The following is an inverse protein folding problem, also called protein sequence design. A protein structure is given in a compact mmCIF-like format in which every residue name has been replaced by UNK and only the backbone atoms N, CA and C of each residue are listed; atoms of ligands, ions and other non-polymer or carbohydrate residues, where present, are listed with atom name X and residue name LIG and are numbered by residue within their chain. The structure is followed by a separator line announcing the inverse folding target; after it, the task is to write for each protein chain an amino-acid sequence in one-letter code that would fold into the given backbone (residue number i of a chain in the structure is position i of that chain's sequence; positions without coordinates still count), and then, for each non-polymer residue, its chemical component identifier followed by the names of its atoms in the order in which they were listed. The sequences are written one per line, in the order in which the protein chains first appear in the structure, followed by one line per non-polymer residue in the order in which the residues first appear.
data_IF_686586165361
#
_entry.id   IF_686586165361
#
_cell.length_a   1.000
_cell.length_b   1.000
_cell.length_c   1.000
_cell.angle_alpha   90.00
_cell.angle_beta   90.00
_cell.angle_gamma   90.00
#
_symmetry.space_group_name_H-M   'P 1'
#
loop_
_entity.id
_entity.type
_entity.pdbx_description
1 polymer ?
#
# COMPACT_ATOMS: atom_id res chain seq x y z
N UNK A 1 7.75 -56.71 19.27
CA UNK A 1 8.33 -55.19 19.24
C UNK A 1 6.69 -54.18 18.79
N UNK A 2 6.66 -53.45 19.75
CA UNK A 2 5.34 -52.66 19.77
C UNK A 2 5.66 -51.88 18.89
N UNK A 3 4.88 -51.25 17.39
CA UNK A 3 4.43 -50.21 16.93
C UNK A 3 3.62 -49.04 17.14
N UNK A 4 4.50 -48.34 18.29
CA UNK A 4 3.23 -47.18 19.35
C UNK A 4 3.40 -46.35 17.36
N UNK A 5 2.16 -46.19 17.37
CA UNK A 5 1.40 -45.25 16.29
C UNK A 5 1.54 -44.02 17.11
N UNK A 6 2.33 -43.04 16.17
CA UNK A 6 1.99 -41.38 17.06
C UNK A 6 0.92 -41.35 17.14
N UNK A 7 0.27 -40.51 18.04
CA UNK A 7 -1.25 -39.96 18.15
C UNK A 7 -0.94 -38.74 17.39
N UNK A 8 -2.72 -38.61 16.77
CA UNK A 8 -2.93 -38.73 15.70
C UNK A 8 -2.77 -37.02 15.75
N UNK A 9 -3.05 -36.27 17.16
CA UNK A 9 -2.94 -34.96 17.40
C UNK A 9 -1.38 -34.46 17.33
N UNK A 10 -0.01 -35.18 17.63
CA UNK A 10 1.31 -34.52 16.88
C UNK A 10 1.30 -34.99 16.11
N UNK A 11 1.11 -35.74 15.24
CA UNK A 11 1.17 -35.50 13.47
C UNK A 11 -0.04 -34.20 12.95
N UNK A 12 -0.61 -33.80 13.13
CA UNK A 12 -1.53 -32.31 13.15
C UNK A 12 -0.69 -31.45 13.49
N UNK A 13 -0.27 -31.51 14.68
CA UNK A 13 0.51 -30.25 15.32
C UNK A 13 2.36 -29.92 14.36
N UNK A 14 2.59 -30.94 14.11
CA UNK A 14 3.63 -31.25 13.32
C UNK A 14 3.84 -30.72 12.11
N UNK A 15 2.39 -31.10 11.39
CA UNK A 15 2.12 -30.29 9.95
C UNK A 15 1.88 -29.21 9.95
N UNK A 16 0.79 -28.87 11.20
CA UNK A 16 0.72 -27.30 11.29
C UNK A 16 1.84 -26.57 11.88
N UNK A 17 3.15 -26.74 12.51
CA UNK A 17 4.52 -26.43 12.48
C UNK A 17 5.17 -26.26 10.88
N UNK A 18 4.68 -27.27 10.27
CA UNK A 18 5.83 -27.62 9.03
C UNK A 18 5.15 -26.50 8.28
N UNK A 19 4.06 -26.52 7.90
CA UNK A 19 3.02 -25.65 7.38
C UNK A 19 3.30 -23.87 7.43
N UNK A 20 3.36 -23.22 8.69
CA UNK A 20 3.69 -22.45 9.63
C UNK A 20 5.23 -22.24 9.26
N UNK A 21 6.00 -23.10 9.37
CA UNK A 21 7.49 -22.72 9.18
C UNK A 21 7.51 -22.23 7.08
N UNK A 22 7.34 -22.99 6.60
CA UNK A 22 7.09 -23.23 5.55
C UNK A 22 6.60 -22.12 4.54
N UNK A 23 5.24 -21.77 4.86
CA UNK A 23 5.05 -20.21 4.32
C UNK A 23 5.68 -19.19 5.36
N UNK A 24 6.12 -19.40 6.33
CA UNK A 24 6.62 -17.77 7.46
C UNK A 24 8.22 -17.97 5.96
N UNK A 25 8.84 -18.85 6.15
CA UNK A 25 10.02 -18.79 5.02
C UNK A 25 9.54 -18.26 3.66
N UNK A 26 8.63 -18.53 2.32
CA UNK A 26 7.79 -18.06 1.50
C UNK A 26 7.73 -16.99 1.85
N UNK A 27 6.74 -16.16 3.03
CA UNK A 27 6.66 -14.70 3.01
C UNK A 27 7.83 -14.13 3.11
N UNK A 28 9.26 -14.23 4.20
CA UNK A 28 10.13 -13.82 4.29
C UNK A 28 10.91 -14.04 3.16
N UNK A 29 10.88 -14.36 2.67
CA UNK A 29 11.69 -14.62 1.01
C UNK A 29 11.18 -13.49 0.60
N UNK A 30 9.33 -13.86 0.35
CA UNK A 30 9.24 -12.91 -0.94
C UNK A 30 9.02 -11.21 -0.35
N UNK A 31 9.16 -10.88 1.11
CA UNK A 31 8.97 -9.74 1.77
C UNK A 31 10.43 -9.45 1.13
N UNK A 32 11.72 -9.97 1.48
CA UNK A 32 13.17 -9.65 1.30
C UNK A 32 13.28 -9.28 -0.07
N UNK A 33 13.06 -9.89 -1.10
CA UNK A 33 12.88 -9.52 -2.45
C UNK A 33 12.05 -8.89 -3.35
N UNK A 34 11.01 -8.21 -2.37
CA UNK A 34 10.14 -7.01 -2.79
C UNK A 34 11.13 -5.82 -1.77
N UNK A 35 11.75 -6.09 -0.70
CA UNK A 35 12.37 -5.21 -0.08
C UNK A 35 13.95 -5.08 -1.13
N UNK A 36 14.57 -5.84 -1.19
CA UNK A 36 15.31 -5.44 -2.55
C UNK A 36 14.52 -5.16 -3.88
N UNK A 37 13.87 -5.41 -4.26
CA UNK A 37 13.47 -4.54 -5.41
C UNK A 37 12.91 -3.54 -5.04
N UNK A 38 12.01 -3.19 -3.72
CA UNK A 38 11.89 -1.82 -3.95
C UNK A 38 13.29 -0.99 -3.71
N UNK A 39 14.21 -1.28 -2.93
CA UNK A 39 15.30 -0.79 -2.89
C UNK A 39 16.51 -0.40 -3.75
N UNK A 40 16.32 -1.37 -4.77
CA UNK A 40 17.04 -1.48 -6.17
C UNK A 40 16.53 -0.38 -7.36
N UNK A 41 14.73 -0.36 -7.07
CA UNK A 41 14.15 0.25 -8.35
C UNK A 41 14.37 2.39 -7.80
N UNK A 42 14.08 2.33 -6.08
CA UNK A 42 14.18 3.34 -5.09
C UNK A 42 15.53 4.06 -4.89
N UNK A 43 16.51 3.87 -5.30
CA UNK A 43 17.50 4.79 -5.40
C UNK A 43 17.56 5.45 -3.79
N UNK A 44 17.92 5.34 -3.00
CA UNK A 44 17.82 6.30 -1.79
C UNK A 44 18.02 7.36 -1.40
N UNK A 45 18.81 8.12 -2.90
CA UNK A 45 19.08 9.72 -3.51
C UNK A 45 17.78 9.90 -4.43
N UNK A 46 16.95 9.44 -4.81
CA UNK A 46 15.91 9.60 -5.36
C UNK A 46 14.76 9.80 -4.57
N UNK A 47 13.90 11.54 -4.13
CA UNK A 47 13.35 11.00 -3.66
C UNK A 47 11.80 10.88 -3.59
N UNK A 48 11.19 9.97 -3.24
CA UNK A 48 9.82 8.94 -2.75
C UNK A 48 9.35 10.28 -3.27
N UNK A 49 8.74 10.31 -4.49
CA UNK A 49 7.63 11.23 -4.76
C UNK A 49 6.17 10.17 -4.78
N UNK A 50 6.22 9.07 -4.76
CA UNK A 50 4.99 8.14 -5.11
C UNK A 50 4.27 8.46 -4.13
N UNK A 51 2.90 8.57 -5.11
CA UNK A 51 1.56 8.57 -3.72
C UNK A 51 1.44 9.06 -2.82
N UNK A 52 1.44 10.65 -2.41
CA UNK A 52 1.22 11.00 -1.52
C UNK A 52 2.10 12.40 -0.71
N UNK A 53 3.45 12.87 -1.50
CA UNK A 53 3.70 14.24 -1.04
C UNK A 53 4.33 15.02 -2.07
N UNK A 54 3.86 14.94 -3.36
CA UNK A 54 4.14 15.76 -4.27
C UNK A 54 3.61 17.14 -4.18
N UNK A 55 2.55 17.59 -3.57
CA UNK A 55 2.19 19.14 -3.12
C UNK A 55 2.93 19.83 -1.77
N UNK A 56 4.36 18.80 -1.22
CA UNK A 56 5.15 19.46 -0.40
C UNK A 56 6.18 20.43 -1.46
N UNK A 57 6.04 20.10 -2.98
CA UNK A 57 7.71 20.74 -3.71
C UNK A 57 6.47 22.25 -4.32
N UNK A 58 5.30 22.19 -3.81
CA UNK A 58 4.50 23.25 -4.34
C UNK A 58 3.54 24.56 -3.30
N UNK A 59 3.88 25.55 -3.66
CA UNK A 59 3.86 26.69 -2.75
C UNK A 59 2.19 26.41 -2.21
N UNK A 60 2.23 26.82 -0.67
CA UNK A 60 1.40 26.55 0.11
C UNK A 60 0.38 27.13 -0.86
N UNK A 61 0.15 28.44 -1.33
CA UNK A 61 -1.12 29.30 -1.51
C UNK A 61 -1.77 27.84 -3.09
N UNK A 62 -0.81 27.51 -3.69
CA UNK A 62 -1.19 26.76 -4.91
C UNK A 62 -1.73 25.47 -4.33
N UNK A 63 -1.05 24.66 -3.51
CA UNK A 63 -1.63 23.39 -2.85
C UNK A 63 -2.47 23.00 -2.78
N UNK A 64 -3.91 24.06 -2.30
CA UNK A 64 -5.29 23.99 -2.49
C UNK A 64 -5.55 23.89 -4.01
N UNK A 65 -5.74 24.44 -4.87
CA UNK A 65 -6.24 24.19 -5.91
C UNK A 65 -5.50 23.59 -6.86
N UNK A 66 -4.36 22.84 -7.14
CA UNK A 66 -3.79 22.10 -7.68
C UNK A 66 -4.25 20.60 -7.10
N UNK A 67 -4.66 20.26 -5.69
CA UNK A 67 -5.51 19.50 -5.03
C UNK A 67 -6.85 19.24 -5.32
N UNK A 68 -7.12 20.24 -5.64
CA UNK A 68 -8.80 20.18 -6.64
C UNK A 68 -8.29 19.73 -7.85
N UNK A 69 -7.91 20.31 -8.55
CA UNK A 69 -7.56 20.03 -10.12
C UNK A 69 -7.13 18.47 -10.21
N UNK A 70 -6.63 18.05 -9.25
CA UNK A 70 -5.43 15.98 -9.22
C UNK A 70 -6.91 15.40 -9.02
N UNK A 71 -8.19 16.18 -7.90
CA UNK A 71 -8.93 15.07 -7.52
C UNK A 71 -10.27 14.54 -8.73
N UNK A 72 -10.09 15.84 -9.83
CA UNK A 72 -10.45 15.76 -11.13
C UNK A 72 -10.34 14.64 -11.97
N UNK A 73 -8.85 14.38 -11.81
CA UNK A 73 -8.02 13.20 -13.00
C UNK A 73 -8.53 11.99 -12.08
N UNK A 74 -8.54 11.64 -10.48
CA UNK A 74 -8.31 10.53 -9.79
C UNK A 74 -9.39 10.21 -9.33
N UNK A 75 -10.97 11.04 -9.66
CA UNK A 75 -12.65 10.28 -9.33
C UNK A 75 -13.07 10.70 -11.14
N UNK A 76 -12.06 10.44 -11.62
CA UNK A 76 -12.34 10.22 -13.07
C UNK A 76 -13.53 8.68 -13.50
N UNK A 77 -14.32 8.72 -14.69
CA UNK A 77 -14.45 7.83 -14.29
C UNK A 77 -14.11 6.28 -15.38
N UNK A 78 -13.48 6.59 -16.22
CA UNK A 78 -12.73 6.32 -17.12
C UNK A 78 -11.21 6.52 -17.57
N UNK A 79 -10.04 5.78 -18.09
CA UNK A 79 -8.81 6.67 -18.09
C UNK A 79 -8.69 7.11 -19.41
N UNK A 80 -9.44 7.31 -20.28
CA UNK A 80 -9.34 8.28 -21.37
C UNK A 80 -10.17 9.59 -20.80
N UNK A 81 -10.71 9.75 -19.65
CA UNK A 81 -11.41 10.99 -19.23
C UNK A 81 -9.97 11.50 -18.41
N UNK A 82 -9.69 10.39 -17.49
CA UNK A 82 -8.42 10.73 -16.45
C UNK A 82 -7.66 11.36 -17.40
N UNK A 83 -7.12 10.84 -18.77
CA UNK A 83 -6.04 11.70 -19.38
C UNK A 83 -6.43 13.22 -20.12
N UNK A 84 -7.30 13.07 -20.39
CA UNK A 84 -8.30 14.30 -20.64
C UNK A 84 -8.10 15.50 -19.62
N UNK A 85 -8.11 15.02 -18.19
CA UNK A 85 -8.45 15.82 -17.48
C UNK A 85 -6.24 16.15 -16.82
N UNK A 86 -6.14 15.49 -17.02
CA UNK A 86 -4.20 15.09 -16.88
C UNK A 86 -4.05 16.42 -18.01
N UNK A 87 -4.20 16.34 -19.19
CA UNK A 87 -3.39 17.22 -20.10
C UNK A 87 -4.49 18.68 -19.81
N UNK A 88 -5.29 19.18 -19.33
CA UNK A 88 -6.13 20.05 -18.79
C UNK A 88 -5.48 20.57 -17.62
N UNK A 89 -5.00 19.68 -16.61
CA UNK A 89 -3.89 20.27 -15.21
C UNK A 89 -2.86 20.33 -16.23
N UNK A 90 -1.83 19.74 -16.88
CA UNK A 90 -0.45 19.55 -17.44
C UNK A 90 -0.44 21.24 -18.03
N UNK A 91 -1.64 21.73 -18.61
CA UNK A 91 -1.49 23.03 -19.37
C UNK A 91 -1.91 24.44 -18.50
N UNK A 92 -2.46 23.88 -17.29
CA UNK A 92 -2.36 24.85 -16.16
C UNK A 92 -1.33 25.08 -15.37
N UNK A 93 -0.94 23.94 -14.66
CA UNK A 93 0.30 23.74 -13.69
C UNK A 93 1.94 23.52 -14.64
N UNK A 94 1.99 23.28 -15.94
CA UNK A 94 3.36 23.23 -16.48
C UNK A 94 4.18 23.91 -16.57
N UNK A 95 3.57 25.45 -16.59
CA UNK A 95 4.31 26.95 -16.49
C UNK A 95 5.21 27.42 -14.92
N UNK A 96 4.15 26.48 -13.87
CA UNK A 96 4.36 27.17 -12.57
C UNK A 96 5.63 26.10 -12.20
N UNK A 97 4.63 24.97 -12.26
CA UNK A 97 5.43 23.36 -11.78
C UNK A 97 6.18 22.77 -12.45
N UNK A 98 7.11 22.96 -13.76
CA UNK A 98 7.64 22.26 -14.85
C UNK A 98 7.84 20.85 -14.45
N UNK A 99 8.78 20.84 -13.48
CA UNK A 99 9.62 19.47 -12.98
C UNK A 99 8.74 18.38 -11.98
N UNK A 100 7.49 18.96 -11.80
CA UNK A 100 6.47 18.11 -11.26
C UNK A 100 5.56 17.32 -11.44
N UNK A 101 4.97 18.30 -12.55
CA UNK A 101 3.94 18.28 -13.50
C UNK A 101 4.83 16.92 -14.61
N UNK A 102 5.99 17.50 -15.39
CA UNK A 102 7.02 16.07 -16.16
C UNK A 102 6.65 14.42 -14.99
N UNK A 103 7.14 14.87 -13.66
CA UNK A 103 7.46 13.79 -12.89
C UNK A 103 5.91 12.79 -12.63
N UNK A 104 5.16 13.39 -13.33
CA UNK A 104 3.60 12.93 -13.22
C UNK A 104 3.24 12.14 -14.17
N UNK A 105 3.67 12.94 -15.70
CA UNK A 105 3.62 12.45 -16.86
C UNK A 105 4.02 10.98 -16.72
N UNK A 106 5.58 11.09 -16.43
CA UNK A 106 6.35 9.85 -16.64
C UNK A 106 5.52 8.79 -16.02
N UNK A 107 5.02 8.89 -14.77
CA UNK A 107 4.70 7.95 -14.05
C UNK A 107 2.79 7.75 -14.39
N UNK A 108 2.41 8.27 -15.36
CA UNK A 108 0.90 8.51 -15.50
C UNK A 108 0.18 7.14 -15.38
N UNK A 109 1.02 6.39 -16.70
CA UNK A 109 0.24 4.81 -16.55
C UNK A 109 0.55 4.05 -15.30
N UNK A 110 1.19 4.47 -14.40
CA UNK A 110 1.96 3.45 -13.49
C UNK A 110 0.19 4.46 -11.94
N UNK A 111 -0.07 5.38 -12.32
CA UNK A 111 -0.55 6.23 -10.77
C UNK A 111 -2.11 5.92 -11.72
N UNK A 112 -2.10 5.40 -13.05
CA UNK A 112 -3.57 4.97 -13.25
C UNK A 112 -4.27 3.44 -13.70
N UNK A 113 -3.16 3.25 -12.78
CA UNK A 113 -3.26 1.68 -12.97
C UNK A 113 -4.90 1.02 -11.69
N UNK A 114 -4.93 1.90 -11.01
CA UNK A 114 -6.00 1.69 -9.88
C UNK A 114 -7.22 1.75 -10.92
N UNK A 115 -7.44 2.21 -11.80
CA UNK A 115 -8.46 2.59 -12.48
C UNK A 115 -9.50 1.37 -13.43
N UNK A 116 -8.10 0.18 -13.80
CA UNK A 116 -8.59 -1.31 -14.15
C UNK A 116 -9.43 -2.18 -13.40
N UNK A 117 -9.28 -1.99 -11.69
CA UNK A 117 -10.23 -1.90 -10.80
C UNK A 117 -11.56 -1.72 -11.09
N UNK A 118 -12.64 -2.06 -10.58
CA UNK A 118 -14.12 -2.20 -10.27
C UNK A 118 -14.26 -0.59 -9.31
N UNK A 119 -15.17 0.58 -10.07
CA UNK A 119 -14.79 1.65 -9.19
C UNK A 119 -15.17 1.78 -7.61
N UNK A 120 -16.18 1.00 -7.57
CA UNK A 120 -16.92 0.44 -5.92
C UNK A 120 -15.20 0.30 -5.01
N UNK A 121 -13.95 -0.03 -5.35
CA UNK A 121 -12.85 -0.09 -4.28
C UNK A 121 -12.00 0.77 -4.62
N UNK A 122 -11.67 1.41 -6.27
CA UNK A 122 -10.81 2.18 -6.28
C UNK A 122 -10.53 3.59 -5.28
N UNK A 123 -11.37 3.71 -4.62
CA UNK A 123 -11.28 4.67 -3.63
C UNK A 123 -10.56 4.03 -2.50
N UNK A 124 -10.45 3.00 -2.20
CA UNK A 124 -9.86 2.64 -1.00
C UNK A 124 -8.35 2.76 -1.34
N UNK A 125 -8.05 1.77 -3.02
CA UNK A 125 -6.73 1.72 -3.43
C UNK A 125 -5.86 3.29 -3.60
N UNK A 126 -6.35 4.16 -4.13
CA UNK A 126 -5.60 5.20 -4.69
C UNK A 126 -5.73 6.44 -3.23
N UNK A 127 -6.36 6.11 -1.82
CA UNK A 127 -6.25 6.70 -0.72
C UNK A 127 -4.70 6.09 0.01
N UNK A 128 -4.07 7.18 0.42
CA UNK A 128 -3.06 6.58 1.22
C UNK A 128 -3.39 6.61 2.97
N UNK A 129 -4.69 7.13 3.14
CA UNK A 129 -5.37 6.93 4.48
C UNK A 129 -5.02 6.01 5.50
N UNK A 130 -4.87 4.40 5.05
CA UNK A 130 -5.08 3.42 6.26
C UNK A 130 -3.49 3.37 6.46
N UNK A 131 -2.71 3.78 5.23
CA UNK A 131 -0.80 3.59 5.52
C UNK A 131 -0.66 5.07 7.11
N UNK A 132 -1.28 6.36 6.46
CA UNK A 132 -1.17 7.53 6.67
C UNK A 132 -1.48 7.48 8.59
N UNK A 133 -2.41 6.57 8.65
CA UNK A 133 -3.03 6.32 10.15
C UNK A 133 -2.30 5.28 10.78
N UNK A 134 -1.81 4.38 10.35
CA UNK A 134 -1.21 3.54 10.88
C UNK A 134 0.58 4.12 11.47
N UNK A 135 1.42 4.89 10.17
CA UNK A 135 2.06 5.30 10.54
C UNK A 135 2.43 6.89 11.96
N UNK A 136 1.04 7.43 12.02
CA UNK A 136 0.53 8.33 12.99
C UNK A 136 0.49 7.90 14.24
N UNK A 137 -0.26 6.80 14.48
CA UNK A 137 -0.38 6.19 15.49
C UNK A 137 0.86 5.13 15.76
N UNK A 138 1.86 4.91 15.09
CA UNK A 138 2.94 4.14 15.35
C UNK A 138 4.04 5.47 16.18
N UNK A 139 3.96 6.70 15.35
CA UNK A 139 4.70 7.77 15.65
C UNK A 139 3.92 8.39 17.10
N UNK A 140 2.67 8.57 17.78
CA UNK A 140 1.79 9.12 18.45
C UNK A 140 2.47 7.48 20.14
N UNK A 141 2.69 6.61 19.54
CA UNK A 141 3.56 5.73 20.47
C UNK A 141 4.60 5.81 20.93
N UNK A 142 5.50 6.28 19.77
CA UNK A 142 7.17 6.78 20.02
C UNK A 142 7.49 8.05 20.58
N UNK A 143 6.56 8.63 20.52
CA UNK A 143 6.78 10.51 21.22
C UNK A 143 6.90 10.43 22.58
N UNK A 144 5.93 10.07 23.59
CA UNK A 144 6.42 9.82 24.71
C UNK A 144 8.07 8.79 25.47
N UNK A 145 8.52 8.43 24.74
CA UNK A 145 9.14 7.49 24.88
C UNK A 145 10.59 8.12 25.08
N UNK A 146 10.88 8.98 24.57
CA UNK A 146 11.94 10.29 24.46
C UNK A 146 13.21 9.35 24.18
N UNK A 147 13.73 8.33 24.33
CA UNK A 147 15.13 7.41 24.02
C UNK A 147 14.37 5.63 24.07
N UNK A 148 14.95 5.16 23.35
CA UNK A 148 14.37 3.65 22.96
C UNK A 148 15.98 3.22 23.83
N UNK A 149 15.95 2.49 23.88
CA UNK A 149 17.40 1.64 25.09
C UNK A 149 18.16 0.90 23.75
N UNK A 150 17.59 -0.07 22.75
CA UNK A 150 17.85 -0.56 21.12
C UNK A 150 17.58 -0.52 20.05
N UNK A 151 17.49 -1.12 19.38
CA UNK A 151 17.04 -1.62 18.09
C UNK A 151 15.61 -2.14 18.49
N UNK A 152 16.33 -3.65 19.03
CA UNK A 152 15.22 -4.20 19.50
C UNK A 152 14.00 -4.07 20.12
N UNK A 153 14.16 -3.02 20.95
CA UNK A 153 13.13 -2.55 21.83
C UNK A 153 12.13 -1.29 20.71
N UNK A 154 12.97 -0.67 19.46
CA UNK A 154 12.04 0.09 18.75
C UNK A 154 10.86 -1.23 18.01
N UNK A 155 11.76 -2.01 17.40
CA UNK A 155 11.08 -3.34 17.00
C UNK A 155 9.91 -4.20 17.14
N UNK A 156 10.16 -3.86 18.56
CA UNK A 156 9.08 -4.49 19.57
C UNK A 156 7.78 -4.11 19.59
N UNK A 157 8.07 -2.79 19.90
CA UNK A 157 7.20 -1.31 19.94
C UNK A 157 6.49 -1.47 18.74
N UNK A 158 6.71 -1.41 17.41
CA UNK A 158 6.20 -1.44 16.30
C UNK A 158 5.59 -2.76 16.26
N UNK A 159 6.25 -3.94 16.26
CA UNK A 159 5.57 -5.02 16.49
C UNK A 159 4.13 -5.26 16.65
N UNK A 160 4.05 -4.89 18.64
CA UNK A 160 3.35 -4.74 19.47
C UNK A 160 2.25 -4.04 18.68
N UNK A 161 2.13 -3.01 17.99
CA UNK A 161 1.59 -1.83 17.66
C UNK A 161 0.68 -2.88 16.39
N UNK A 162 1.55 -2.99 15.67
CA UNK A 162 0.26 -3.89 14.47
C UNK A 162 -0.26 -5.10 14.53
N UNK A 163 -0.09 -5.57 15.23
CA UNK A 163 -0.55 -7.08 16.41
C UNK A 163 -2.03 -6.24 17.07
N UNK A 164 -1.59 -5.38 17.51
CA UNK A 164 -3.16 -4.77 17.83
C UNK A 164 -4.04 -4.21 16.84
N UNK A 165 -3.22 -3.60 15.75
CA UNK A 165 -4.17 -3.14 14.49
C UNK A 165 -4.30 -4.44 14.06
N UNK A 166 -3.60 -5.50 13.92
CA UNK A 166 -4.23 -6.92 13.00
C UNK A 166 -5.69 -7.31 14.18
N UNK A 167 -5.50 -7.82 15.42
CA UNK A 167 -6.88 -7.76 15.83
C UNK A 167 -7.97 -6.76 15.87
N UNK A 168 -7.71 -5.82 15.61
CA UNK A 168 -8.80 -4.60 15.88
C UNK A 168 -9.82 -4.55 14.05
N UNK A 169 -8.78 -5.05 13.10
CA UNK A 169 -8.82 -4.97 12.07
C UNK A 169 -9.30 -6.35 10.89
N UNK A 170 -9.18 -7.12 11.73
CA UNK A 170 -9.82 -8.48 11.78
C UNK A 170 -11.00 -8.64 11.14
N UNK A 171 -11.95 -8.18 12.01
CA UNK A 171 -13.51 -8.14 11.77
C UNK A 171 -13.61 -7.00 10.31
N UNK A 172 -12.89 -6.43 10.12
CA UNK A 172 -13.38 -5.19 9.42
C UNK A 172 -12.88 -5.13 8.02
N UNK A 173 -14.71 -5.07 7.49
CA UNK A 173 -15.08 -5.57 5.67
C UNK A 173 -14.77 -3.79 5.22
N UNK A 174 -13.77 -3.97 3.86
CA UNK A 174 -13.35 -2.73 3.65
C UNK A 174 -14.90 -2.05 2.57
N UNK A 175 -14.84 -1.05 2.68
CA UNK A 175 -16.02 -0.63 1.57
C UNK A 175 -15.92 -0.84 -0.10
N UNK A 176 -16.88 -1.50 -0.41
CA UNK A 176 -17.21 -1.53 -2.25
C UNK A 176 -16.65 -2.87 -2.71
N UNK A 177 -15.55 -3.87 -1.63
CA UNK A 177 -14.82 -5.23 -1.61
C UNK A 177 -16.46 -6.07 -1.74
N UNK A 178 -17.25 -6.17 -1.09
CA UNK A 178 -18.63 -6.85 -1.41
C UNK A 178 -19.27 -6.93 -2.64
N UNK A 179 -19.26 -5.53 -3.18
CA UNK A 179 -19.74 -5.19 -4.71
C UNK A 179 -18.87 -5.40 -5.86
N UNK A 180 -17.26 -5.69 -5.74
CA UNK A 180 -16.60 -5.90 -6.80
C UNK A 180 -16.18 -6.95 -6.51
N UNK A 181 -16.35 -8.45 -5.58
CA UNK A 181 -16.38 -9.59 -5.65
C UNK A 181 -15.68 -10.65 -6.93
N UNK A 182 -17.31 -10.60 -7.14
CA UNK A 182 -17.28 -11.51 -8.48
C UNK A 182 -16.19 -11.16 -9.26
N UNK A 183 -16.10 -9.40 -10.10
CA UNK A 183 -15.46 -9.13 -10.98
C UNK A 183 -13.78 -9.30 -10.61
N UNK A 184 -13.30 -9.28 -9.09
CA UNK A 184 -12.22 -10.08 -8.93
C UNK A 184 -11.97 -11.22 -8.65
N UNK A 185 -12.55 -12.06 -8.94
CA UNK A 185 -12.80 -13.30 -8.24
C UNK A 185 -12.44 -13.55 -10.08
N UNK A 186 -13.25 -13.31 -11.07
CA UNK A 186 -12.89 -12.77 -12.83
C UNK A 186 -11.41 -12.66 -13.08
N UNK A 187 -10.72 -11.31 -12.59
CA UNK A 187 -9.57 -10.78 -12.64
C UNK A 187 -8.47 -12.07 -12.46
N UNK A 188 -8.70 -12.31 -11.11
CA UNK A 188 -8.02 -13.68 -10.63
C UNK A 188 -7.81 -15.05 -11.60
N UNK A 189 -8.56 -15.37 -11.91
CA UNK A 189 -8.70 -16.39 -12.72
C UNK A 189 -8.09 -15.99 -14.12
N UNK A 190 -8.35 -15.18 -14.73
CA UNK A 190 -7.69 -14.50 -15.96
C UNK A 190 -6.51 -14.48 -16.51
N UNK A 191 -5.93 -14.28 -15.00
CA UNK A 191 -4.25 -14.13 -14.38
C UNK A 191 -3.33 -15.08 -14.27
N UNK A 192 -4.39 -16.11 -13.32
CA UNK A 192 -3.98 -17.49 -13.34
C UNK A 192 -4.50 -18.93 -13.57
N UNK A 193 -5.23 -19.06 -14.36
CA UNK A 193 -5.57 -20.02 -15.46
C UNK A 193 -5.01 -19.99 -16.88
#
# INVERSE_FOLDING_TARGET
MSKRSIPNVDWANQLESVIRQFVKEKLELIMREEIKHFLEIEQARTPNRRNGCYLRCVRKKDQFEMAEDLKLIYRSPNKEIALEMFQQFQSKWSHKYPREVQSWANELDVLLTFMDYPSSIRSVIYTTNAIERTIKEIRKRLKPMNSLSSLEAAEKVVYLTIQDFNEKWAGRKLRGFAEAQEALERMFEERYN
#
